data_IF_876029556717
#
_entry.id   IF_876029556717
#
_cell.length_a   1.000
_cell.length_b   1.000
_cell.length_c   1.000
_cell.angle_alpha   90.00
_cell.angle_beta   90.00
_cell.angle_gamma   90.00
#
_symmetry.space_group_name_H-M   'P 1'
#
loop_
_entity.id
_entity.type
_entity.pdbx_description
1 polymer ?
#
# COMPACT_ATOMS: atom_id res chain seq x y z
N UNK A 1 -42.97 23.44 57.73
CA UNK A 1 -41.14 22.45 58.08
C UNK A 1 -41.36 21.87 56.56
N UNK A 2 -40.92 21.92 55.92
CA UNK A 2 -40.69 21.25 54.70
C UNK A 2 -39.06 21.56 53.98
N UNK A 3 -38.34 20.59 54.07
CA UNK A 3 -37.11 20.28 54.05
C UNK A 3 -36.40 20.97 52.92
N UNK A 4 -35.88 22.15 52.54
CA UNK A 4 -35.46 22.89 51.15
C UNK A 4 -34.24 21.68 50.69
N UNK A 5 -34.44 20.99 50.07
CA UNK A 5 -33.24 20.12 49.18
C UNK A 5 -32.11 21.10 48.68
N UNK A 6 -30.78 20.67 49.66
CA UNK A 6 -29.85 21.69 49.03
C UNK A 6 -29.16 21.44 47.65
N UNK A 7 -29.64 23.11 47.27
CA UNK A 7 -29.02 22.65 45.76
C UNK A 7 -27.35 22.64 45.41
N UNK A 8 -26.33 22.33 46.47
CA UNK A 8 -25.07 22.96 45.99
C UNK A 8 -24.62 21.08 46.62
N UNK A 9 -24.50 20.44 45.69
CA UNK A 9 -23.36 18.93 45.73
C UNK A 9 -22.85 19.36 45.11
N UNK A 10 -21.12 19.09 45.31
CA UNK A 10 -19.94 20.04 44.77
C UNK A 10 -20.03 18.99 43.14
N UNK A 11 -19.96 20.14 42.34
CA UNK A 11 -19.51 19.46 40.63
C UNK A 11 -17.98 18.88 40.90
N UNK A 12 -17.72 17.67 40.83
CA UNK A 12 -16.62 17.13 40.67
C UNK A 12 -15.68 17.61 39.84
N UNK A 13 -14.46 17.43 40.32
CA UNK A 13 -13.46 18.17 39.21
C UNK A 13 -13.37 17.72 37.80
N UNK A 14 -13.37 18.62 36.77
CA UNK A 14 -13.85 18.29 35.66
C UNK A 14 -12.23 17.55 35.09
N UNK A 15 -12.31 16.41 35.00
CA UNK A 15 -11.44 15.58 34.59
C UNK A 15 -11.61 16.14 32.75
N UNK A 16 -10.52 17.37 32.79
CA UNK A 16 -10.10 17.55 31.16
C UNK A 16 -9.39 16.27 30.31
N UNK A 17 -9.94 16.11 29.42
CA UNK A 17 -9.30 14.23 29.13
C UNK A 17 -8.16 14.48 28.51
N UNK A 18 -6.72 13.91 29.72
CA UNK A 18 -5.33 14.50 28.50
C UNK A 18 -5.55 13.63 27.33
N UNK A 19 -3.98 14.20 27.03
CA UNK A 19 -4.18 14.15 25.62
C UNK A 19 -3.64 12.55 25.06
N UNK A 20 -3.31 11.57 26.11
CA UNK A 20 -3.16 10.13 26.10
C UNK A 20 -4.28 9.44 26.64
N UNK A 21 -5.34 9.89 26.89
CA UNK A 21 -6.92 9.62 27.19
C UNK A 21 -7.57 10.02 25.79
N UNK A 22 -7.08 10.25 24.99
CA UNK A 22 -7.47 10.36 23.71
C UNK A 22 -6.77 9.69 22.66
N UNK A 23 -6.05 9.48 22.58
CA UNK A 23 -4.55 8.48 21.69
C UNK A 23 -5.37 7.32 22.15
N UNK A 24 -5.58 6.85 23.66
CA UNK A 24 -5.73 5.71 24.09
C UNK A 24 -7.08 4.68 23.59
N UNK A 25 -8.37 5.93 23.65
CA UNK A 25 -9.44 5.66 23.67
C UNK A 25 -9.72 5.24 21.75
N UNK A 26 -8.96 5.76 20.91
CA UNK A 26 -9.37 5.17 19.33
C UNK A 26 -8.06 4.23 18.95
N UNK A 27 -8.58 3.01 19.01
CA UNK A 27 -7.50 2.12 18.40
C UNK A 27 -7.05 2.29 16.66
N UNK A 28 -7.50 2.96 16.58
CA UNK A 28 -7.04 3.59 14.74
C UNK A 28 -6.05 4.30 14.87
N UNK A 29 -5.91 5.54 15.85
CA UNK A 29 -4.78 6.08 16.13
C UNK A 29 -3.72 5.38 16.88
N UNK A 30 -3.74 4.24 17.59
CA UNK A 30 -2.45 3.48 18.29
C UNK A 30 -2.18 2.47 16.83
N UNK A 31 -3.08 2.06 15.92
CA UNK A 31 -2.68 1.04 14.76
C UNK A 31 -1.31 2.07 14.03
N UNK A 32 -1.91 3.39 13.51
CA UNK A 32 -0.88 4.05 12.77
C UNK A 32 0.04 4.34 13.40
N UNK A 33 0.24 4.48 14.86
CA UNK A 33 1.42 4.86 15.46
C UNK A 33 2.36 3.71 15.46
N UNK A 34 1.83 2.57 15.95
CA UNK A 34 2.80 1.81 15.36
C UNK A 34 3.45 1.05 14.06
N UNK A 35 2.33 1.58 13.02
CA UNK A 35 2.68 1.33 11.39
C UNK A 35 3.48 2.21 11.55
N UNK A 36 3.81 3.46 11.64
CA UNK A 36 4.29 4.66 11.17
C UNK A 36 6.18 4.14 11.38
N UNK A 37 6.48 3.56 12.08
CA UNK A 37 8.08 3.25 12.24
C UNK A 37 8.29 2.30 11.29
N UNK A 38 7.20 1.16 11.02
CA UNK A 38 7.88 0.32 9.79
C UNK A 38 7.30 0.93 8.22
N UNK A 39 6.24 1.59 8.15
CA UNK A 39 5.99 2.48 6.88
C UNK A 39 7.27 3.74 6.58
N UNK A 40 7.85 4.30 7.59
CA UNK A 40 8.81 5.14 7.39
C UNK A 40 9.96 4.17 7.05
N UNK A 41 10.60 3.23 7.74
CA UNK A 41 11.48 2.63 6.95
C UNK A 41 11.71 2.34 5.94
N UNK A 42 10.47 1.59 5.62
CA UNK A 42 10.21 1.09 4.07
C UNK A 42 10.46 2.37 3.21
N UNK A 43 9.31 3.20 3.64
CA UNK A 43 9.50 4.34 2.45
C UNK A 43 11.27 5.00 2.64
N UNK A 44 11.89 5.05 3.45
CA UNK A 44 13.40 5.21 3.29
C UNK A 44 14.45 4.53 2.14
N UNK A 45 14.01 3.21 2.89
CA UNK A 45 14.75 2.27 2.23
C UNK A 45 14.45 2.49 0.77
N UNK A 46 13.40 2.06 -0.02
CA UNK A 46 12.96 2.58 -1.25
C UNK A 46 13.20 3.68 -2.09
N UNK A 47 13.11 5.05 -1.36
CA UNK A 47 12.53 6.13 -2.01
C UNK A 47 14.24 6.59 -1.54
N UNK A 48 15.02 6.49 -1.01
CA UNK A 48 16.73 7.07 -1.10
C UNK A 48 16.65 6.10 -2.39
N UNK A 49 17.05 4.84 -2.28
CA UNK A 49 17.57 4.28 -3.84
C UNK A 49 17.29 4.51 -5.18
N UNK A 50 15.71 4.87 -5.24
CA UNK A 50 15.08 5.63 -6.49
C UNK A 50 15.30 7.06 -6.55
N UNK A 51 15.52 7.54 -5.55
CA UNK A 51 15.46 9.48 -5.97
C UNK A 51 17.53 9.11 -6.46
N UNK A 52 18.39 8.35 -5.83
CA UNK A 52 19.62 8.28 -6.55
C UNK A 52 19.98 7.80 -7.53
N UNK A 53 18.86 7.13 -7.89
CA UNK A 53 18.83 6.28 -9.24
C UNK A 53 18.54 7.14 -10.26
N UNK A 54 17.29 8.20 -9.50
CA UNK A 54 16.90 8.99 -10.66
C UNK A 54 18.41 10.22 -10.98
N UNK A 55 18.73 10.83 -10.18
CA UNK A 55 20.57 11.49 -10.18
C UNK A 55 21.11 10.82 -10.99
N UNK A 56 21.01 9.71 -10.73
CA UNK A 56 22.59 9.20 -12.34
C UNK A 56 21.91 8.68 -13.15
N UNK A 57 20.70 8.56 -13.36
CA UNK A 57 20.41 8.24 -14.84
C UNK A 57 20.39 9.58 -15.32
N UNK A 58 20.55 11.19 -14.92
CA UNK A 58 21.06 12.13 -15.61
C UNK A 58 22.55 12.52 -15.58
N UNK A 59 23.17 11.55 -14.97
CA UNK A 59 24.41 11.89 -15.35
C UNK A 59 25.28 10.58 -15.98
N UNK A 60 26.60 11.41 -16.29
CA UNK A 60 27.42 10.39 -17.05
C UNK A 60 28.50 9.71 -16.39
N UNK A 61 27.78 8.59 -16.20
CA UNK A 61 28.45 7.55 -15.05
C UNK A 61 29.54 6.33 -15.77
N UNK A 62 30.39 6.82 -17.21
CA UNK A 62 31.06 5.42 -17.54
C UNK A 62 31.94 5.43 -16.88
N UNK A 63 32.42 4.28 -16.58
CA UNK A 63 34.03 3.82 -16.04
C UNK A 63 35.04 4.37 -16.33
N UNK A 64 35.94 5.27 -15.81
CA UNK A 64 36.90 5.91 -15.78
C UNK A 64 36.75 7.84 -16.43
N UNK A 65 35.86 7.78 -16.60
CA UNK A 65 35.18 9.23 -16.68
C UNK A 65 34.86 9.88 -15.48
N UNK A 66 35.42 11.39 -15.24
CA UNK A 66 34.32 11.88 -14.24
C UNK A 66 33.30 12.37 -14.22
N UNK A 67 32.56 12.01 -13.15
CA UNK A 67 31.00 12.47 -13.29
C UNK A 67 30.65 13.42 -13.64
N UNK A 68 29.46 13.79 -15.00
CA UNK A 68 29.45 15.13 -15.54
C UNK A 68 27.67 14.81 -15.75
N UNK A 69 26.97 15.90 -15.35
CA UNK A 69 25.32 16.30 -15.89
C UNK A 69 25.01 15.91 -17.26
N UNK A 70 24.62 15.26 -17.34
CA UNK A 70 24.74 15.27 -19.32
C UNK A 70 23.14 15.05 -19.97
N UNK A 71 22.31 15.42 -18.92
CA UNK A 71 20.81 15.49 -18.88
C UNK A 71 20.40 14.19 -19.56
N UNK A 72 19.54 14.45 -20.37
CA UNK A 72 18.60 13.32 -21.51
C UNK A 72 19.20 12.42 -22.71
N UNK A 73 20.76 12.43 -22.36
CA UNK A 73 21.65 12.15 -24.09
C UNK A 73 21.55 10.67 -23.84
N UNK A 74 21.74 10.46 -22.52
CA UNK A 74 21.75 8.55 -21.65
C UNK A 74 20.53 8.25 -22.91
N UNK A 75 19.61 8.41 -22.19
CA UNK A 75 17.89 7.83 -22.96
C UNK A 75 17.94 8.17 -24.05
N UNK A 76 18.49 9.29 -24.87
CA UNK A 76 18.50 9.53 -26.56
C UNK A 76 19.11 8.29 -26.93
N UNK A 77 20.86 8.27 -26.47
CA UNK A 77 21.24 6.97 -26.66
C UNK A 77 20.83 5.78 -26.69
N UNK A 78 20.48 5.04 -25.66
CA UNK A 78 19.95 4.17 -25.12
C UNK A 78 18.57 3.71 -26.71
N UNK A 79 18.02 4.91 -26.77
CA UNK A 79 16.39 4.62 -26.97
C UNK A 79 17.09 4.65 -28.69
N UNK A 80 17.99 4.81 -29.26
CA UNK A 80 18.89 4.66 -30.65
C UNK A 80 19.55 3.25 -30.67
N UNK A 81 19.61 2.47 -30.14
CA UNK A 81 20.62 1.83 -29.54
C UNK A 81 19.37 0.09 -30.11
N UNK A 82 20.05 -0.30 -31.38
CA UNK A 82 19.06 -1.61 -31.75
C UNK A 82 19.02 -2.92 -31.17
N UNK A 83 19.94 -3.00 -30.00
CA UNK A 83 19.80 -4.40 -29.00
C UNK A 83 19.13 -3.64 -28.11
N UNK A 84 19.17 -2.86 -27.62
CA UNK A 84 18.03 -2.14 -26.18
C UNK A 84 16.65 -2.78 -27.15
N UNK A 85 16.65 -1.87 -27.99
CA UNK A 85 14.79 -2.05 -28.96
C UNK A 85 14.55 -3.07 -28.92
N UNK A 86 15.54 -4.31 -29.52
CA UNK A 86 14.90 -5.67 -29.28
C UNK A 86 14.85 -6.16 -27.85
N UNK A 87 15.83 -6.21 -26.98
CA UNK A 87 15.26 -6.98 -25.48
C UNK A 87 14.42 -6.25 -25.16
N UNK A 88 14.22 -4.85 -25.03
CA UNK A 88 12.67 -4.52 -24.70
C UNK A 88 11.59 -4.87 -25.13
N UNK A 89 11.73 -5.12 -26.60
CA UNK A 89 10.07 -5.99 -27.09
C UNK A 89 10.06 -7.03 -26.81
N UNK A 90 11.18 -8.18 -26.14
CA UNK A 90 11.37 -9.37 -26.05
C UNK A 90 10.78 -8.80 -24.59
N UNK A 91 11.10 -8.22 -23.80
CA UNK A 91 10.69 -7.66 -22.66
C UNK A 91 9.32 -7.61 -21.94
N UNK A 92 9.03 -6.76 -23.33
CA UNK A 92 7.34 -6.14 -23.05
C UNK A 92 6.65 -7.69 -23.81
N UNK A 93 7.04 -8.30 -25.06
CA UNK A 93 6.21 -9.02 -25.43
C UNK A 93 5.94 -10.80 -23.94
N UNK A 94 7.20 -10.92 -23.80
CA UNK A 94 7.03 -11.79 -22.69
C UNK A 94 6.23 -11.90 -21.30
N UNK A 95 6.04 -10.46 -21.04
CA UNK A 95 5.59 -9.92 -19.68
C UNK A 95 4.15 -9.78 -19.78
N UNK A 96 3.84 -9.26 -21.49
CA UNK A 96 1.78 -9.36 -21.93
C UNK A 96 1.66 -10.43 -21.80
N UNK A 97 2.59 -11.52 -22.14
CA UNK A 97 2.27 -12.90 -23.04
C UNK A 97 1.67 -13.44 -21.31
N UNK A 98 3.21 -13.61 -20.38
CA UNK A 98 2.73 -14.14 -19.19
C UNK A 98 1.80 -13.63 -18.42
N UNK A 99 1.34 -12.40 -18.24
CA UNK A 99 0.81 -11.73 -17.23
C UNK A 99 -1.12 -12.18 -17.78
N UNK A 100 -1.11 -12.33 -19.09
CA UNK A 100 -2.60 -12.38 -19.93
C UNK A 100 -2.32 -13.90 -19.09
N UNK A 101 -1.44 -15.03 -19.41
CA UNK A 101 -1.70 -16.33 -18.97
C UNK A 101 -1.93 -16.36 -17.39
N UNK A 102 -1.53 -15.41 -16.81
CA UNK A 102 -1.78 -15.81 -15.21
C UNK A 102 -3.24 -15.06 -14.85
N UNK A 103 -3.45 -13.90 -15.69
CA UNK A 103 -4.80 -13.55 -15.61
C UNK A 103 -5.83 -14.67 -15.58
N UNK A 104 -5.89 -14.70 -17.56
CA UNK A 104 -6.73 -15.70 -17.41
C UNK A 104 -6.88 -17.01 -16.30
N UNK A 105 -5.64 -17.73 -15.84
CA UNK A 105 -5.51 -19.00 -15.05
C UNK A 105 -6.59 -18.41 -13.77
N UNK A 106 -5.80 -17.48 -12.83
CA UNK A 106 -6.68 -16.26 -12.26
C UNK A 106 -7.63 -16.54 -12.09
N UNK A 107 -8.23 -15.86 -13.75
CA UNK A 107 -9.99 -15.45 -13.58
C UNK A 107 -10.56 -16.53 -13.36
N UNK A 108 -10.27 -17.83 -14.29
CA UNK A 108 -11.00 -19.09 -13.96
C UNK A 108 -11.16 -20.04 -12.85
N UNK A 109 -10.09 -19.66 -12.17
CA UNK A 109 -9.57 -20.31 -10.63
C UNK A 109 -10.82 -19.71 -9.75
N UNK A 110 -10.91 -18.49 -9.76
CA UNK A 110 -12.08 -17.59 -9.24
C UNK A 110 -13.05 -17.48 -9.64
N UNK A 111 -13.60 -17.97 -10.93
CA UNK A 111 -15.03 -18.36 -10.92
C UNK A 111 -15.22 -19.99 -10.75
N UNK A 112 -14.53 -20.58 -10.52
CA UNK A 112 -14.57 -22.24 -10.16
C UNK A 112 -14.81 -22.05 -9.10
N UNK A 113 -14.13 -21.41 -8.00
CA UNK A 113 -14.15 -20.97 -6.61
C UNK A 113 -15.57 -20.60 -5.84
N UNK A 114 -16.10 -19.54 -6.98
CA UNK A 114 -17.04 -18.72 -6.38
C UNK A 114 -18.37 -19.61 -6.97
N UNK A 115 -18.11 -20.72 -7.75
CA UNK A 115 -19.60 -21.39 -7.76
C UNK A 115 -19.71 -22.47 -6.43
N UNK A 116 -18.71 -23.31 -6.50
CA UNK A 116 -18.41 -23.93 -4.91
C UNK A 116 -19.16 -23.50 -3.69
N UNK A 117 -19.23 -22.12 -3.59
CA UNK A 117 -19.61 -21.31 -3.13
C UNK A 117 -21.07 -21.05 -2.69
N UNK A 118 -21.74 -21.29 -3.55
CA UNK A 118 -23.26 -21.06 -3.96
C UNK A 118 -23.52 -22.44 -3.36
N UNK A 119 -23.21 -23.54 -3.61
CA UNK A 119 -23.75 -24.85 -3.41
C UNK A 119 -23.85 -24.88 -2.01
N UNK A 120 -23.34 -24.67 -1.53
CA UNK A 120 -23.21 -24.89 0.20
C UNK A 120 -24.17 -24.18 0.80
N UNK A 121 -25.08 -23.30 0.30
CA UNK A 121 -26.39 -21.74 0.78
C UNK A 121 -27.70 -22.42 0.89
N UNK A 122 -27.94 -23.87 -0.06
CA UNK A 122 -28.95 -24.29 -0.34
C UNK A 122 -30.01 -25.00 0.79
N UNK A 123 -29.20 -26.03 1.56
CA UNK A 123 -29.19 -26.75 2.56
C UNK A 123 -29.69 -26.40 4.00
N UNK A 124 -29.57 -24.55 4.31
CA UNK A 124 -29.90 -24.21 5.54
C UNK A 124 -31.86 -24.29 5.84
N UNK A 125 -32.44 -24.10 4.60
CA UNK A 125 -33.54 -23.26 4.37
C UNK A 125 -34.28 -23.96 4.43
N UNK A 126 -35.00 -24.90 4.43
CA UNK A 126 -35.93 -26.47 4.80
C UNK A 126 -36.39 -27.00 5.73
N UNK A 127 -35.60 -26.76 7.07
CA UNK A 127 -35.83 -27.11 7.95
C UNK A 127 -36.56 -26.63 9.16
N UNK A 128 -37.50 -25.49 8.90
CA UNK A 128 -38.23 -24.74 9.71
C UNK A 128 -39.70 -25.36 9.05
N UNK A 129 -40.26 -26.03 8.07
CA UNK A 129 -41.23 -26.24 7.66
C UNK A 129 -41.49 -28.24 8.18
N UNK A 130 -41.01 -28.63 9.28
CA UNK A 130 -41.46 -29.64 9.77
C UNK A 130 -41.28 -29.90 11.23
#
# INVERSE_FOLDING_TARGET
>A
MTDAANPLAPRGPNKQPTLWEYISNDVRTLAFLFLLPTVLVLTIVVLYPFFYALVLSFQDKSPGVPTRFIGLKNYVELLSDNDFQEIFYNTVWYTAVAVSIKFIIGLTSAMVLNQKRRFNRSEEHTSELQ
#
